data_IF_822035820533
#
_entry.id   IF_822035820533
#
_cell.length_a   1.000
_cell.length_b   1.000
_cell.length_c   1.000
_cell.angle_alpha   90.00
_cell.angle_beta   90.00
_cell.angle_gamma   90.00
#
_symmetry.space_group_name_H-M   'P 1'
#
loop_
_entity.id
_entity.type
_entity.pdbx_description
1 polymer ?
#
# COMPACT_ATOMS: atom_id res chain seq x y z
N UNK A 1 -4.42 5.83 27.79
CA UNK A 1 -3.76 6.33 26.95
C UNK A 1 -4.10 5.78 25.69
N UNK A 2 -4.53 6.67 24.84
CA UNK A 2 -4.85 6.83 23.45
C UNK A 2 -3.54 5.60 22.73
N UNK A 3 -3.78 5.19 21.45
CA UNK A 3 -2.65 4.41 20.58
C UNK A 3 -1.67 5.42 20.15
N UNK A 4 -0.24 4.60 20.30
CA UNK A 4 1.15 5.54 20.47
C UNK A 4 1.05 6.66 18.90
N UNK A 5 1.40 7.81 18.40
CA UNK A 5 1.92 8.15 17.24
C UNK A 5 2.78 7.55 16.43
N UNK A 6 2.81 7.78 15.36
CA UNK A 6 3.89 7.36 14.41
C UNK A 6 4.85 8.31 14.71
N UNK A 7 6.42 7.91 14.13
CA UNK A 7 7.55 8.90 14.27
C UNK A 7 7.86 9.35 13.18
N UNK A 8 7.26 9.07 12.09
CA UNK A 8 7.49 9.57 11.02
C UNK A 8 6.47 9.98 9.65
N UNK A 9 6.13 10.33 8.87
CA UNK A 9 4.97 10.60 8.12
C UNK A 9 4.43 8.79 7.95
N UNK A 10 3.79 8.45 7.45
CA UNK A 10 3.07 7.52 7.08
C UNK A 10 3.16 7.45 5.29
N UNK A 11 2.70 6.44 4.62
CA UNK A 11 2.86 6.34 3.47
C UNK A 11 4.17 5.80 2.63
N UNK A 12 3.98 5.23 1.50
CA UNK A 12 4.94 4.87 0.20
C UNK A 12 4.85 6.00 -0.76
N UNK A 13 6.05 6.80 -1.38
CA UNK A 13 6.17 7.91 -2.04
C UNK A 13 6.73 7.43 -3.23
N UNK A 14 5.84 7.88 -4.35
CA UNK A 14 6.46 8.40 -5.88
C UNK A 14 6.47 9.89 -6.34
N UNK A 15 7.40 10.06 -7.22
CA UNK A 15 7.47 11.25 -7.83
C UNK A 15 7.91 12.14 -7.17
N UNK A 16 7.82 13.42 -7.57
CA UNK A 16 8.24 14.76 -6.77
C UNK A 16 7.84 15.16 -5.48
N UNK A 17 8.77 15.04 -4.30
CA UNK A 17 8.38 15.38 -2.82
C UNK A 17 8.23 16.66 -3.08
N UNK A 18 8.41 17.94 -3.67
CA UNK A 18 8.15 19.43 -4.16
C UNK A 18 6.91 19.29 -5.16
N UNK A 19 6.37 18.70 -5.73
CA UNK A 19 4.99 18.59 -5.94
C UNK A 19 3.97 19.27 -5.86
N UNK A 20 3.71 20.29 -6.76
CA UNK A 20 2.59 21.23 -6.22
C UNK A 20 0.87 20.36 -6.20
N UNK A 21 0.70 19.30 -6.34
CA UNK A 21 -0.02 18.41 -6.26
C UNK A 21 0.13 16.82 -5.64
N UNK A 22 -0.28 17.25 -4.55
CA UNK A 22 -0.58 15.66 -3.84
C UNK A 22 -1.45 14.51 -3.86
N UNK A 23 -1.49 13.50 -4.37
CA UNK A 23 -2.26 12.27 -4.70
C UNK A 23 -2.00 11.16 -4.10
N UNK A 24 -2.83 11.05 -3.20
CA UNK A 24 -2.66 9.85 -1.94
C UNK A 24 -3.91 9.02 -2.69
N UNK A 25 -3.38 7.98 -2.00
CA UNK A 25 -4.30 6.88 -2.19
C UNK A 25 -4.55 5.59 -1.00
N UNK A 26 -5.48 5.01 -0.94
CA UNK A 26 -5.77 3.88 0.22
C UNK A 26 -6.22 2.68 -0.78
N UNK A 27 -5.18 1.33 -0.70
CA UNK A 27 -5.32 0.74 -1.09
C UNK A 27 -4.99 -0.78 -0.70
N UNK A 28 -5.91 -1.72 -1.14
CA UNK A 28 -6.00 -3.07 -0.35
C UNK A 28 -5.20 -4.16 -1.71
N UNK A 29 -4.05 -4.90 -1.28
CA UNK A 29 -3.92 -5.91 -1.91
C UNK A 29 -4.74 -6.97 -2.42
N UNK A 30 -5.51 -7.20 -1.88
CA UNK A 30 -6.65 -8.47 -2.23
C UNK A 30 -7.70 -7.72 -3.17
N UNK A 31 -8.18 -6.20 -3.26
CA UNK A 31 -8.74 -5.48 -3.82
C UNK A 31 -8.63 -5.57 -5.32
N UNK A 32 -9.57 -5.95 -6.28
CA UNK A 32 -9.42 -6.03 -7.65
C UNK A 32 -9.18 -4.78 -8.25
N UNK A 33 -10.12 -3.21 -7.92
CA UNK A 33 -9.98 -2.58 -7.87
C UNK A 33 -8.94 -1.72 -7.71
N UNK A 34 -8.11 -1.96 -6.56
CA UNK A 34 -7.26 -1.38 -6.35
C UNK A 34 -5.49 -1.81 -6.97
N UNK A 35 -6.09 -3.37 -7.68
CA UNK A 35 -5.03 -3.74 -9.03
C UNK A 35 -4.91 -2.53 -9.91
N UNK A 36 -6.08 -2.29 -10.29
CA UNK A 36 -6.46 -1.73 -11.33
C UNK A 36 -5.80 -0.11 -11.43
N UNK A 37 -6.50 0.04 -10.46
CA UNK A 37 -5.92 1.57 -10.03
C UNK A 37 -4.12 1.82 -10.02
N UNK A 38 -3.70 1.17 -9.53
CA UNK A 38 -2.24 0.89 -9.04
C UNK A 38 -1.49 0.69 -10.86
N UNK A 39 -2.32 -0.20 -11.46
CA UNK A 39 -1.50 -0.50 -12.66
C UNK A 39 -1.88 0.66 -13.91
N UNK A 40 -2.82 1.22 -13.71
CA UNK A 40 -3.39 2.57 -14.38
C UNK A 40 -1.63 3.59 -13.82
N UNK A 41 -2.16 3.85 -12.70
CA UNK A 41 -2.05 5.01 -12.47
C UNK A 41 0.07 4.88 -12.00
N UNK A 42 0.97 3.86 -11.71
CA UNK A 42 1.79 3.52 -11.76
C UNK A 42 2.76 3.31 -13.00
N UNK A 43 1.70 2.73 -13.75
CA UNK A 43 2.41 2.41 -15.56
C UNK A 43 2.14 4.08 -16.49
N UNK A 44 1.29 4.28 -16.93
CA UNK A 44 0.82 5.56 -17.35
C UNK A 44 0.99 6.81 -16.56
N UNK A 45 -0.29 7.04 -15.60
CA UNK A 45 -0.23 8.50 -14.91
C UNK A 45 1.22 8.96 -14.39
N UNK A 46 1.63 8.49 -13.89
CA UNK A 46 2.98 8.68 -12.63
C UNK A 46 4.12 9.42 -13.81
N UNK A 47 4.25 8.04 -15.02
CA UNK A 47 5.25 7.91 -16.02
C UNK A 47 4.78 9.60 -17.13
N UNK A 48 3.50 9.82 -17.25
CA UNK A 48 3.20 10.88 -17.92
C UNK A 48 3.54 12.22 -16.93
N UNK A 49 3.10 12.45 -15.75
CA UNK A 49 3.59 13.48 -15.19
C UNK A 49 4.61 13.77 -14.76
N UNK A 50 5.65 12.73 -14.02
CA UNK A 50 6.95 12.89 -13.32
C UNK A 50 6.89 13.84 -12.22
N UNK A 51 7.82 14.24 -11.99
CA UNK A 51 7.74 15.22 -10.53
C UNK A 51 6.67 16.20 -10.74
N UNK A 52 5.76 16.55 -11.51
CA UNK A 52 4.50 17.24 -10.61
C UNK A 52 3.65 17.16 -10.05
N UNK A 53 3.56 15.54 -9.56
CA UNK A 53 2.78 15.04 -8.77
C UNK A 53 3.59 14.36 -7.95
N UNK A 54 2.76 14.35 -6.50
CA UNK A 54 3.60 13.67 -5.42
C UNK A 54 2.16 12.34 -5.20
N UNK A 55 2.80 11.08 -5.66
CA UNK A 55 2.04 10.44 -5.15
C UNK A 55 2.35 9.23 -4.02
N UNK A 56 1.61 8.96 -3.02
CA UNK A 56 1.32 8.66 -1.94
C UNK A 56 0.34 7.29 -1.79
N UNK A 57 1.00 6.04 -1.63
CA UNK A 57 0.19 5.21 -1.20
C UNK A 57 -0.04 4.63 0.09
N UNK A 58 -1.27 4.40 0.79
CA UNK A 58 -1.48 3.98 2.46
C UNK A 58 -2.20 2.58 2.28
N UNK A 59 -1.77 2.07 2.92
CA UNK A 59 -2.50 0.24 3.74
C UNK A 59 -3.93 0.71 4.20
N UNK A 60 -5.18 -0.01 3.32
CA UNK A 60 -6.01 -0.32 3.09
C UNK A 60 -6.34 -1.76 3.22
N UNK A 61 -6.54 -1.93 4.78
CA UNK A 61 -6.95 -3.54 4.90
C UNK A 61 -8.71 -3.65 4.66
N UNK A 62 -8.97 -3.83 4.10
CA UNK A 62 -10.82 -4.31 3.94
C UNK A 62 -10.72 -5.68 4.66
N UNK A 63 -11.94 -6.00 5.38
CA UNK A 63 -12.39 -6.92 6.67
C UNK A 63 -12.55 -7.87 5.77
N UNK A 64 -13.68 -8.16 4.70
CA UNK A 64 -14.00 -9.29 4.04
C UNK A 64 -12.73 -9.50 3.17
N UNK A 65 -12.09 -9.36 3.17
CA UNK A 65 -10.66 -10.05 2.47
C UNK A 65 -9.65 -10.64 3.61
N UNK A 66 -9.63 -11.42 4.65
CA UNK A 66 -8.83 -11.85 5.65
C UNK A 66 -7.46 -12.20 5.12
N UNK A 67 -7.00 -12.57 3.98
CA UNK A 67 -5.36 -12.93 3.81
C UNK A 67 -5.47 -11.26 3.46
N UNK A 68 -5.85 -10.55 3.63
CA UNK A 68 -5.40 -8.55 3.17
C UNK A 68 -4.10 -8.06 4.30
N UNK A 69 -4.59 -8.59 5.66
CA UNK A 69 -3.50 -8.56 6.39
C UNK A 69 -2.04 -8.87 6.61
N UNK A 70 -2.16 -10.12 5.83
CA UNK A 70 -1.11 -10.64 5.62
C UNK A 70 -0.08 -10.15 4.50
N UNK A 71 -0.50 -9.88 3.95
CA UNK A 71 -0.11 -9.09 2.03
C UNK A 71 0.22 -7.65 2.85
N UNK A 72 -0.45 -7.02 3.48
CA UNK A 72 0.18 -5.24 3.82
C UNK A 72 1.18 -5.84 4.64
N UNK A 73 0.79 -6.81 5.57
CA UNK A 73 2.38 -6.90 6.86
C UNK A 73 3.80 -7.51 5.85
N UNK A 74 3.36 -8.05 4.95
CA UNK A 74 4.63 -8.95 3.95
C UNK A 74 5.28 -7.46 3.33
N UNK A 75 4.24 -6.13 2.80
CA UNK A 75 4.69 -5.34 2.04
C UNK A 75 5.19 -4.20 2.89
N UNK A 76 4.93 -3.88 4.50
CA UNK A 76 5.38 -3.65 5.34
C UNK A 76 7.11 -3.73 5.58
N UNK A 77 7.04 -4.92 5.65
CA UNK A 77 8.20 -6.25 6.06
C UNK A 77 9.42 -6.06 4.77
N UNK A 78 8.55 -5.72 3.58
CA UNK A 78 9.70 -5.67 2.38
C UNK A 78 10.46 -4.60 2.35
N UNK A 79 9.39 -3.02 2.89
CA UNK A 79 9.81 -1.61 2.85
C UNK A 79 11.10 -1.99 4.12
N UNK A 80 10.75 -2.62 5.26
CA UNK A 80 11.85 -2.30 6.61
C UNK A 80 13.01 -2.91 5.73
N UNK A 81 13.02 -4.10 4.82
CA UNK A 81 14.38 -5.04 4.91
C UNK A 81 15.15 -4.37 3.88
N UNK A 82 14.44 -3.59 2.74
CA UNK A 82 14.74 -3.59 1.59
C UNK A 82 14.37 -2.04 0.87
N UNK A 83 13.80 -1.09 2.19
CA UNK A 83 13.78 0.33 1.71
C UNK A 83 12.38 0.33 1.04
N UNK A 84 12.24 1.48 0.02
CA UNK A 84 11.18 2.41 -0.57
C UNK A 84 11.27 1.23 -2.26
N UNK A 85 12.42 1.13 -3.09
CA UNK A 85 12.48 1.18 -4.15
C UNK A 85 12.25 -1.01 -3.48
N UNK A 86 12.49 -1.52 -2.65
CA UNK A 86 12.01 -3.03 -2.81
C UNK A 86 10.63 -3.10 -2.32
N UNK A 87 9.88 -1.85 -1.66
CA UNK A 87 8.28 -1.94 -1.10
C UNK A 87 7.86 -1.92 -3.15
N UNK A 88 8.03 -0.94 -4.00
CA UNK A 88 7.43 -0.41 -5.29
C UNK A 88 7.76 -2.27 -6.18
N UNK A 89 8.75 -2.53 -6.25
CA UNK A 89 9.04 -3.83 -7.00
C UNK A 89 8.13 -4.54 -6.55
N UNK A 90 8.03 -4.82 -5.24
CA UNK A 90 7.00 -6.11 -4.18
C UNK A 90 6.00 -5.63 -4.62
N UNK A 91 4.80 -4.60 -4.43
CA UNK A 91 4.04 -3.76 -4.56
C UNK A 91 3.06 -4.51 -6.41
N UNK A 92 4.25 -4.06 -6.88
CA UNK A 92 4.07 -4.44 -8.53
C UNK A 92 4.02 -5.82 -8.63
N UNK A 93 4.55 -7.05 -8.52
CA UNK A 93 4.84 -8.23 -8.36
C UNK A 93 3.56 -8.59 -7.49
N UNK A 94 3.23 -8.43 -6.33
CA UNK A 94 1.92 -8.89 -5.61
C UNK A 94 0.62 -8.43 -6.24
N UNK A 95 0.16 -7.64 -6.53
CA UNK A 95 -0.57 -7.41 -7.35
C UNK A 95 -0.75 -8.04 -9.21
N UNK A 96 0.34 -8.60 -9.14
CA UNK A 96 0.78 -9.06 -10.62
C UNK A 96 0.19 -10.92 -9.90
N UNK A 97 0.68 -10.84 -8.78
CA UNK A 97 0.40 -12.46 -8.13
C UNK A 97 -1.11 -12.35 -7.54
N UNK A 98 -1.72 -11.08 -7.72
CA UNK A 98 -3.06 -10.73 -6.64
C UNK A 98 -3.89 -12.00 -6.71
N UNK A 99 -4.03 -12.99 -7.40
CA UNK A 99 -5.77 -13.81 -7.64
C UNK A 99 -4.39 -15.19 -7.03
N UNK A 100 -2.91 -15.49 -6.91
CA UNK A 100 -3.31 -16.32 -5.65
C UNK A 100 -3.15 -16.39 -4.62
N UNK A 101 -3.58 -15.01 -4.14
CA UNK A 101 -3.71 -14.75 -2.74
C UNK A 101 -5.26 -14.57 -2.51
N UNK A 102 -6.37 -14.81 -3.12
CA UNK A 102 -7.73 -14.61 -3.24
C UNK A 102 -8.13 -16.02 -2.26
N UNK A 103 -9.18 -15.42 -2.13
CA UNK A 103 -10.33 -16.61 -1.27
C UNK A 103 -9.90 -18.10 -1.05
N UNK A 104 -10.36 -18.24 -2.53
CA UNK A 104 -10.31 -19.91 -3.09
C UNK A 104 -8.87 -20.17 -2.68
N UNK A 105 -8.16 -19.75 -3.04
CA UNK A 105 -6.33 -19.86 -2.92
C UNK A 105 -5.82 -19.85 -1.86
N UNK A 106 -6.91 -18.89 -0.83
CA UNK A 106 -5.75 -19.01 0.69
C UNK A 106 -6.55 -19.89 1.96
N UNK A 107 -7.98 -20.19 1.39
CA UNK A 107 -8.59 -20.81 2.09
C UNK A 107 -7.95 -22.22 3.02
N UNK A 108 -7.39 -22.93 2.73
CA UNK A 108 -6.82 -24.07 3.54
C UNK A 108 -5.77 -23.50 3.92
N UNK A 109 -4.82 -22.70 3.65
CA UNK A 109 -2.95 -21.88 4.06
C UNK A 109 -3.52 -21.69 5.17
N UNK A 110 -2.42 -22.24 5.67
CA UNK A 110 -1.66 -21.05 7.53
C UNK A 110 -1.64 -19.79 7.41
N UNK A 111 -1.70 -18.79 8.34
CA UNK A 111 -1.23 -18.13 8.13
C UNK A 111 0.70 -17.91 7.71
N UNK A 112 1.02 -19.03 8.76
CA UNK A 112 2.70 -19.09 8.47
C UNK A 112 3.17 -19.29 6.93
N UNK A 113 1.89 -20.53 5.71
CA UNK A 113 2.27 -20.70 4.43
C UNK A 113 2.07 -19.62 3.80
N UNK A 114 0.99 -18.36 3.88
CA UNK A 114 0.95 -17.54 3.76
C UNK A 114 1.82 -16.36 3.27
N UNK A 115 2.58 -16.10 4.82
CA UNK A 115 4.19 -15.40 4.53
C UNK A 115 5.37 -15.86 3.63
N UNK A 116 4.97 -17.06 3.96
CA UNK A 116 6.52 -18.08 3.50
C UNK A 116 6.25 -18.07 1.72
N UNK A 117 4.98 -17.61 0.95
CA UNK A 117 4.66 -17.77 -0.48
C UNK A 117 5.36 -16.09 -0.63
N UNK A 118 4.71 -15.08 0.59
CA UNK A 118 4.75 -13.57 -0.16
C UNK A 118 6.82 -13.49 -0.13
N UNK A 119 6.90 -13.72 1.38
CA UNK A 119 8.14 -13.57 0.97
C UNK A 119 9.22 -14.70 0.10
N UNK A 120 8.47 -15.70 -0.43
CA UNK A 120 8.79 -16.01 -1.61
C UNK A 120 9.19 -14.95 -2.55
N UNK A 121 7.77 -14.43 -2.78
CA UNK A 121 7.34 -13.91 -3.99
C UNK A 121 8.78 -11.67 -3.69
N UNK A 122 8.72 -11.81 -2.41
CA UNK A 122 9.46 -10.98 -2.65
C UNK A 122 10.64 -11.40 -2.52
N UNK A 123 11.55 -12.34 -2.55
CA UNK A 123 13.03 -12.70 -2.70
C UNK A 123 13.22 -12.95 -4.23
N UNK A 124 12.27 -12.79 -4.95
CA UNK A 124 11.87 -12.97 -6.79
C UNK A 124 11.89 -11.76 -7.21
N UNK A 125 11.07 -11.11 -6.48
CA UNK A 125 10.77 -9.51 -7.35
C UNK A 125 11.48 -8.76 -6.69
N UNK A 126 11.66 -8.14 -5.42
CA UNK A 126 12.20 -7.01 -4.80
C UNK A 126 14.18 -6.74 -4.24
N UNK A 127 14.55 -7.85 -4.57
CA UNK A 127 15.87 -8.47 -4.43
C UNK A 127 16.25 -7.99 -2.99
N UNK A 128 15.26 -8.59 -1.74
CA UNK A 128 15.73 -9.04 -0.60
C UNK A 128 15.64 -10.37 -0.38
N UNK A 129 16.12 -10.69 0.80
CA UNK A 129 16.44 -12.09 1.18
C UNK A 129 15.41 -12.93 1.80
N UNK A 130 14.67 -13.99 1.43
CA UNK A 130 13.38 -14.44 1.82
C UNK A 130 13.36 -14.41 3.43
N UNK A 131 14.31 -14.83 4.00
CA UNK A 131 14.57 -15.28 5.49
C UNK A 131 14.32 -14.01 5.95
N UNK A 132 15.40 -12.98 5.78
CA UNK A 132 14.68 -11.23 6.34
C UNK A 132 13.67 -10.93 6.49
N UNK A 133 12.66 -11.39 5.80
CA UNK A 133 10.99 -10.26 5.15
C UNK A 133 10.89 -11.53 6.10
N UNK A 134 10.81 -13.39 6.09
CA UNK A 134 10.30 -13.72 7.06
C UNK A 134 10.23 -13.48 8.54
N UNK A 135 11.87 -13.19 8.95
CA UNK A 135 12.21 -12.63 10.34
C UNK A 135 11.11 -11.29 10.89
N UNK A 136 10.50 -10.77 10.42
CA UNK A 136 9.86 -9.48 9.89
C UNK A 136 8.33 -9.96 10.28
N UNK A 137 7.98 -11.04 9.79
CA UNK A 137 7.00 -11.93 10.06
C UNK A 137 6.71 -12.76 10.98
N UNK A 138 7.70 -13.20 11.52
CA UNK A 138 7.01 -13.96 12.61
C UNK A 138 6.88 -13.37 13.78
N UNK A 139 5.75 -14.18 14.53
CA UNK A 139 5.42 -13.45 15.90
C UNK A 139 6.08 -13.40 16.69
N UNK A 140 5.81 -12.08 16.81
CA UNK A 140 6.55 -11.38 18.64
C UNK A 140 6.22 -12.54 19.60
N UNK A 141 7.71 -13.03 20.48
CA UNK A 141 7.21 -14.03 21.84
C UNK A 141 7.52 -12.45 23.03
N UNK A 142 6.12 -12.25 23.56
CA UNK A 142 6.33 -11.95 25.31
C UNK A 142 5.73 -12.24 26.22
N UNK A 143 6.37 -13.04 27.00
CA UNK A 143 5.76 -13.78 28.18
C UNK A 143 4.55 -13.19 28.99
N UNK A 144 3.77 -13.93 28.96
CA UNK A 144 2.25 -13.68 29.51
C UNK A 144 1.78 -13.05 28.23
N UNK A 145 1.62 -12.67 27.19
CA UNK A 145 1.39 -11.79 26.46
C UNK A 145 0.84 -12.96 25.06
N UNK A 146 -0.31 -13.24 24.23
CA UNK A 146 -0.60 -14.28 23.87
C UNK A 146 -1.27 -13.35 22.51
N UNK A 147 -1.05 -11.91 22.30
CA UNK A 147 -1.57 -11.02 20.72
C UNK A 147 -0.59 -10.40 20.68
N UNK A 148 0.18 -10.54 20.34
CA UNK A 148 1.79 -9.74 20.07
C UNK A 148 1.65 -8.98 18.91
N UNK A 149 1.19 -9.97 17.88
CA UNK A 149 1.52 -9.34 16.30
C UNK A 149 2.89 -9.94 15.86
N UNK A 150 3.46 -8.98 14.88
CA UNK A 150 5.16 -9.18 14.64
C UNK A 150 5.24 -7.87 14.34
N UNK A 151 6.57 -7.62 14.04
CA UNK A 151 7.29 -6.43 13.74
C UNK A 151 6.94 -5.22 12.55
N UNK A 152 5.82 -5.53 12.00
CA UNK A 152 4.84 -5.07 10.77
C UNK A 152 3.59 -4.56 11.39
N UNK A 153 3.10 -5.00 12.56
CA UNK A 153 1.46 -5.12 13.44
C UNK A 153 1.73 -3.36 14.01
N UNK A 154 2.48 -2.93 14.55
CA UNK A 154 2.59 -1.57 14.91
C UNK A 154 2.11 -0.91 13.78
N UNK A 155 2.88 -0.84 12.51
CA UNK A 155 2.85 0.20 11.28
C UNK A 155 1.35 0.12 10.64
N UNK A 156 1.57 -1.39 10.69
CA UNK A 156 -0.17 -1.11 10.10
C UNK A 156 -1.06 -0.78 10.54
N UNK A 157 -1.24 -0.92 12.08
CA UNK A 157 -2.42 -0.07 12.91
C UNK A 157 -2.21 1.12 12.64
N UNK A 158 -0.94 2.46 12.61
CA UNK A 158 -0.62 3.42 12.08
C UNK A 158 -1.67 3.61 11.00
N UNK A 159 -1.38 2.91 9.68
CA UNK A 159 -2.41 3.32 8.69
C UNK A 159 -4.03 2.74 9.13
N UNK A 160 -4.61 1.83 9.50
CA UNK A 160 -6.19 1.87 10.18
C UNK A 160 -6.24 3.02 10.79
N UNK A 161 -5.60 3.05 11.94
CA UNK A 161 -5.57 4.57 12.59
C UNK A 161 -6.27 6.12 11.83
N UNK A 162 -4.71 6.00 10.81
CA UNK A 162 -5.53 7.37 9.87
C UNK A 162 -6.52 7.17 8.95
N UNK A 163 -6.48 5.96 7.88
CA UNK A 163 -7.92 5.88 7.79
C UNK A 163 -9.08 5.65 8.27
N UNK A 164 -9.41 5.37 9.49
CA UNK A 164 -10.39 5.39 10.37
C UNK A 164 -10.42 7.00 10.52
N UNK A 165 -9.72 8.12 10.57
CA UNK A 165 -9.82 8.93 11.49
C UNK A 165 -10.00 10.28 10.51
N UNK A 166 -9.40 9.95 9.03
CA UNK A 166 -9.75 10.68 7.93
C UNK A 166 -11.11 10.12 6.78
N UNK A 167 -11.62 8.96 7.41
CA UNK A 167 -13.20 8.70 6.86
C UNK A 167 -13.17 7.71 5.98
N UNK A 168 -11.88 7.18 5.79
CA UNK A 168 -11.24 6.16 4.75
C UNK A 168 -12.36 4.84 4.93
N UNK A 169 -13.08 4.18 3.69
CA UNK A 169 -14.26 3.34 4.24
C UNK A 169 -13.53 2.12 3.15
N UNK A 170 -13.28 2.19 2.56
CA UNK A 170 -12.87 1.56 0.94
C UNK A 170 -11.86 1.19 0.43
N UNK A 171 -11.36 0.49 -0.36
CA UNK A 171 -10.26 0.60 -1.35
C UNK A 171 -10.77 0.31 -3.15
N UNK A 172 -10.05 1.36 -3.52
CA UNK A 172 -9.47 2.45 -3.51
C UNK A 172 -10.04 3.60 -3.30
N UNK A 173 -9.38 4.51 -2.46
CA UNK A 173 -10.08 5.53 -1.87
C UNK A 173 -9.04 6.99 -2.04
N UNK A 174 -9.35 8.16 -3.30
CA UNK A 174 -8.49 9.28 -3.48
C UNK A 174 -8.71 10.02 -2.76
N UNK A 175 -7.44 11.16 -2.18
CA UNK A 175 -7.27 12.27 -1.75
C UNK A 175 -6.89 13.37 -2.32
N UNK A 176 -6.71 14.31 -2.84
CA UNK A 176 -6.46 15.42 -3.80
C UNK A 176 -5.73 16.23 -2.66
N UNK A 177 -4.42 17.02 -2.69
CA UNK A 177 -4.28 17.64 -1.93
C UNK A 177 -4.87 17.35 -0.30
N UNK A 178 -4.77 16.05 0.24
CA UNK A 178 -5.47 16.10 1.50
C UNK A 178 -7.29 16.02 1.88
N UNK A 179 -7.88 16.12 0.84
CA UNK A 179 -9.30 15.91 0.58
C UNK A 179 -9.82 15.23 -0.34
N UNK A 180 -10.86 13.75 0.27
CA UNK A 180 -11.26 12.99 -0.06
C UNK A 180 -11.97 13.73 -1.76
N UNK A 181 -11.40 12.76 -2.58
CA UNK A 181 -12.02 13.39 -4.27
C UNK A 181 -12.67 11.76 -4.93
N UNK A 182 -13.90 12.31 -5.50
CA UNK A 182 -14.52 11.21 -6.63
C UNK A 182 -13.15 10.75 -8.00
N UNK A 183 -12.85 9.48 -7.81
CA UNK A 183 -11.88 9.33 -8.79
C UNK A 183 -12.40 7.51 -9.31
N UNK A 184 -12.50 7.05 -10.32
CA UNK A 184 -12.30 5.56 -10.44
C UNK A 184 -11.14 5.19 -11.13
N UNK A 185 -11.18 3.92 -10.12
CA UNK A 185 -10.09 2.58 -10.70
C UNK A 185 -9.56 2.69 -12.14
N UNK A 186 -10.91 2.44 -12.79
CA UNK A 186 -11.17 2.19 -14.76
C UNK A 186 -10.68 3.93 -15.25
N UNK A 187 -10.20 4.59 -14.96
CA UNK A 187 -10.17 6.01 -15.45
C UNK A 187 -8.40 5.38 -16.56
N UNK A 188 -8.78 6.08 -17.54
CA UNK A 188 -8.18 6.20 -18.73
C UNK A 188 -7.06 7.18 -18.12
N UNK A 189 -5.80 7.40 -18.87
CA UNK A 189 -5.37 8.25 -18.79
C UNK A 189 -5.63 9.50 -18.77
N UNK A 190 -6.38 9.69 -19.98
CA UNK A 190 -7.12 11.25 -20.49
C UNK A 190 -7.74 11.41 -19.71
N UNK A 191 -9.12 10.57 -18.92
CA UNK A 191 -9.47 11.22 -17.71
C UNK A 191 -9.15 11.68 -16.51
N UNK A 192 -7.32 10.69 -16.33
CA UNK A 192 -6.39 11.53 -15.15
C UNK A 192 -5.89 12.67 -15.15
N UNK A 193 -5.90 13.25 -16.76
CA UNK A 193 -5.41 14.30 -17.41
C UNK A 193 -6.54 15.42 -16.88
N UNK A 194 -7.69 15.01 -17.80
CA UNK A 194 -8.59 15.62 -17.21
C UNK A 194 -8.88 16.14 -15.88
N UNK A 195 -8.70 15.23 -15.28
CA UNK A 195 -8.45 15.97 -13.71
C UNK A 195 -7.60 16.16 -12.94
N UNK A 196 -6.35 15.81 -13.36
CA UNK A 196 -5.00 16.46 -12.61
C UNK A 196 -4.77 17.94 -13.29
N UNK A 197 -4.71 17.94 -14.56
CA UNK A 197 -3.91 18.83 -15.35
C UNK A 197 -4.50 20.63 -14.84
N UNK A 198 -5.81 20.68 -14.15
CA UNK A 198 -6.68 22.07 -13.74
C UNK A 198 -5.76 22.17 -12.29
N UNK A 199 -5.83 21.30 -11.30
CA UNK A 199 -5.02 21.66 -10.22
C UNK A 199 -3.53 21.76 -10.56
N UNK A 200 -2.79 21.57 -11.43
CA UNK A 200 -1.41 21.34 -11.35
C UNK A 200 -1.43 22.81 -11.56
N UNK A 201 -1.93 23.29 -12.73
CA UNK A 201 -1.80 24.81 -13.86
C UNK A 201 -2.25 25.64 -12.85
N UNK A 202 -3.28 25.77 -11.61
CA UNK A 202 -3.50 26.44 -10.40
C UNK A 202 -2.58 26.52 -9.76
N UNK A 203 -1.83 25.36 -9.80
CA UNK A 203 -0.44 25.78 -8.72
C UNK A 203 0.55 26.17 -8.94
N UNK A 204 0.91 25.92 -10.28
CA UNK A 204 2.12 26.85 -10.82
C UNK A 204 1.89 27.93 -11.14
N UNK A 205 1.24 28.91 -10.33
CA UNK A 205 1.02 30.24 -10.41
C UNK A 205 0.93 31.02 -9.20
N UNK A 206 1.24 30.09 -8.36
CA UNK A 206 1.49 30.45 -6.46
C UNK A 206 2.72 30.49 -6.21
#
# INVERSE_FOLDING_TARGET
MGPPLPSRELGHVLGGEGAAVTLAVWLDYACPFSKRFHDTFTKQVLPHYGDKIKFVVYHQVQPWHPQSTMMHEAAIAVSKVGGEEAFWKFSEALYAAQTDFFDANTYDKSRAAIYDELAGLAATSAGVKKEDVMAKLLRVEVEGQLNTGNECTQELKFHVKLGRQTGIHVSPTTLLNGMVCDTSSGWSLDQWQEFLDPHIAANAKL
#
